data_IF_188859218421
#
_entry.id   IF_188859218421
#
_cell.length_a   1.000
_cell.length_b   1.000
_cell.length_c   1.000
_cell.angle_alpha   90.00
_cell.angle_beta   90.00
_cell.angle_gamma   90.00
#
_symmetry.space_group_name_H-M   'P 1'
#
loop_
_entity.id
_entity.type
_entity.pdbx_description
1 polymer ?
#
# COMPACT_ATOMS: atom_id res chain seq x y z
N UNK A 1 13.90 -78.64 -37.16
CA UNK A 1 14.00 -77.71 -35.92
C UNK A 1 12.80 -77.20 -35.85
N UNK A 2 11.71 -77.08 -34.69
CA UNK A 2 12.09 -77.47 -33.70
C UNK A 2 12.60 -76.51 -32.96
N UNK A 3 12.34 -75.33 -32.25
CA UNK A 3 11.66 -75.63 -30.82
C UNK A 3 10.05 -74.73 -30.94
N UNK A 4 9.37 -75.03 -29.93
CA UNK A 4 8.23 -75.08 -29.27
C UNK A 4 8.09 -73.99 -28.00
N UNK A 5 7.95 -72.87 -27.05
CA UNK A 5 7.42 -72.54 -25.91
C UNK A 5 6.06 -71.58 -26.47
N UNK A 6 4.81 -72.32 -26.19
CA UNK A 6 3.96 -72.16 -24.83
C UNK A 6 3.84 -71.09 -23.77
N UNK A 7 2.71 -70.38 -24.03
CA UNK A 7 1.89 -70.54 -22.65
C UNK A 7 2.29 -69.33 -22.00
N UNK A 8 0.73 -68.61 -20.65
CA UNK A 8 -0.49 -68.81 -20.85
C UNK A 8 -1.36 -67.90 -20.65
N UNK A 9 -2.52 -68.20 -20.56
CA UNK A 9 -3.72 -67.43 -19.92
C UNK A 9 -3.92 -66.49 -19.09
N UNK A 10 -5.06 -65.69 -19.11
CA UNK A 10 -6.12 -64.86 -18.11
C UNK A 10 -5.59 -63.19 -18.21
N UNK A 11 -6.66 -62.65 -17.25
CA UNK A 11 -7.87 -62.68 -16.93
C UNK A 11 -8.63 -61.85 -17.46
N UNK A 12 -10.30 -61.77 -17.56
CA UNK A 12 -11.12 -61.19 -17.18
C UNK A 12 -11.51 -59.67 -17.02
N UNK A 13 -12.43 -58.47 -18.02
CA UNK A 13 -13.68 -57.98 -17.14
C UNK A 13 -14.28 -57.15 -18.19
N UNK A 14 -15.25 -57.25 -18.56
CA UNK A 14 -16.35 -57.21 -18.78
C UNK A 14 -16.97 -55.76 -18.49
N UNK A 15 -17.74 -55.74 -19.75
CA UNK A 15 -18.28 -54.16 -20.48
C UNK A 15 -20.00 -54.26 -20.17
N UNK A 16 -20.60 -54.05 -19.37
CA UNK A 16 -21.90 -53.53 -20.01
C UNK A 16 -22.21 -52.45 -18.94
N UNK A 17 -23.23 -51.59 -18.66
CA UNK A 17 -24.03 -51.50 -20.38
C UNK A 17 -25.12 -49.77 -19.71
N UNK A 18 -25.97 -49.24 -20.50
CA UNK A 18 -27.12 -48.71 -20.19
C UNK A 18 -26.97 -46.91 -20.38
N UNK A 19 -26.80 -46.61 -21.43
CA UNK A 19 -27.19 -44.69 -21.27
C UNK A 19 -28.78 -44.95 -21.37
N UNK A 20 -29.27 -44.19 -20.12
CA UNK A 20 -31.04 -44.09 -20.08
C UNK A 20 -30.74 -43.49 -18.60
N UNK A 21 -30.67 -42.10 -18.19
CA UNK A 21 -32.05 -40.80 -17.67
C UNK A 21 -30.91 -39.28 -17.60
N UNK A 22 -31.31 -38.98 -18.88
CA UNK A 22 -30.70 -37.33 -18.45
C UNK A 22 -31.97 -36.50 -18.17
N UNK A 23 -32.00 -35.58 -16.68
CA UNK A 23 -32.33 -34.85 -16.29
C UNK A 23 -32.38 -33.80 -17.47
N UNK A 24 -34.01 -33.01 -16.95
CA UNK A 24 -34.28 -31.97 -18.01
C UNK A 24 -33.12 -31.16 -17.75
N UNK A 25 -32.75 -30.01 -18.44
CA UNK A 25 -31.97 -28.50 -18.12
C UNK A 25 -32.80 -27.79 -17.20
N UNK A 26 -31.85 -27.28 -16.03
CA UNK A 26 -32.13 -26.57 -14.92
C UNK A 26 -32.69 -25.12 -15.59
N UNK A 27 -34.15 -25.00 -15.64
CA UNK A 27 -34.66 -23.76 -16.28
C UNK A 27 -34.59 -22.68 -14.64
N UNK A 28 -33.78 -22.55 -14.80
CA UNK A 28 -33.69 -21.01 -13.64
C UNK A 28 -32.00 -20.51 -13.74
N UNK A 29 -31.67 -19.44 -14.65
CA UNK A 29 -30.41 -18.78 -14.53
C UNK A 29 -30.92 -17.61 -14.39
N UNK A 30 -31.93 -17.22 -13.52
CA UNK A 30 -32.33 -15.83 -13.16
C UNK A 30 -32.33 -15.38 -11.94
N UNK A 31 -32.21 -16.11 -11.07
CA UNK A 31 -33.12 -15.84 -9.56
C UNK A 31 -31.95 -16.39 -8.31
N UNK A 32 -30.88 -16.63 -8.75
CA UNK A 32 -29.52 -16.93 -7.76
C UNK A 32 -28.31 -16.43 -7.83
N UNK A 33 -28.65 -15.26 -8.78
CA UNK A 33 -27.27 -14.30 -9.04
C UNK A 33 -27.29 -13.26 -7.75
N UNK A 34 -28.04 -13.02 -6.89
CA UNK A 34 -28.08 -11.95 -5.92
C UNK A 34 -27.99 -12.42 -4.35
N UNK A 35 -26.69 -12.18 -3.56
CA UNK A 35 -26.51 -12.64 -2.19
C UNK A 35 -25.47 -13.71 -2.28
N UNK A 36 -24.60 -13.80 -3.52
CA UNK A 36 -22.97 -13.98 -3.10
C UNK A 36 -22.56 -12.78 -3.45
N UNK A 37 -23.08 -11.71 -2.84
CA UNK A 37 -21.61 -10.79 -2.11
C UNK A 37 -20.75 -11.37 -1.84
N UNK A 38 -19.58 -11.25 -2.21
CA UNK A 38 -17.78 -11.79 -1.72
C UNK A 38 -17.79 -11.11 -1.17
N UNK A 39 -18.08 -11.26 0.47
CA UNK A 39 -17.40 -10.39 1.09
C UNK A 39 -16.17 -11.41 1.64
N UNK A 40 -15.30 -10.53 1.34
CA UNK A 40 -13.96 -10.64 1.31
C UNK A 40 -13.79 -10.35 2.66
N UNK A 41 -13.27 -11.22 3.49
CA UNK A 41 -13.32 -11.57 5.16
C UNK A 41 -12.46 -10.44 5.39
N UNK A 42 -12.82 -9.29 5.75
CA UNK A 42 -11.98 -8.29 6.42
C UNK A 42 -11.21 -8.69 7.75
N UNK A 43 -9.75 -9.39 6.91
CA UNK A 43 -9.03 -9.86 8.20
C UNK A 43 -7.87 -8.06 8.56
N UNK A 44 -8.10 -7.65 10.01
CA UNK A 44 -7.18 -6.80 9.80
C UNK A 44 -5.99 -7.00 10.14
N UNK A 45 -5.90 -8.36 10.68
CA UNK A 45 -4.62 -9.02 11.16
C UNK A 45 -3.75 -9.08 9.52
N UNK A 46 -4.31 -9.78 8.69
CA UNK A 46 -4.03 -9.81 7.15
C UNK A 46 -3.52 -8.52 6.67
N UNK A 47 -4.17 -7.89 6.40
CA UNK A 47 -4.14 -6.34 6.18
C UNK A 47 -2.67 -5.64 7.20
N UNK A 48 -2.89 -5.66 7.98
CA UNK A 48 -1.49 -4.87 8.91
C UNK A 48 -0.62 -5.71 8.72
N UNK A 49 -0.45 -7.08 8.15
CA UNK A 49 0.60 -8.00 8.04
C UNK A 49 1.56 -7.43 6.77
N UNK A 50 0.34 -7.49 5.81
CA UNK A 50 0.88 -7.25 4.40
C UNK A 50 1.71 -5.58 4.16
N UNK A 51 0.95 -4.62 5.19
CA UNK A 51 1.28 -3.44 5.08
C UNK A 51 2.51 -2.83 5.85
N UNK A 52 2.93 -3.91 6.53
CA UNK A 52 4.27 -3.82 7.69
C UNK A 52 5.15 -4.19 6.96
N UNK A 53 5.13 -5.87 6.38
CA UNK A 53 6.35 -6.51 5.25
C UNK A 53 6.43 -5.32 4.38
N UNK A 54 5.47 -4.53 3.80
CA UNK A 54 5.87 -3.84 2.51
C UNK A 54 6.36 -2.47 3.08
N UNK A 55 6.26 -2.02 4.49
CA UNK A 55 6.56 -0.82 4.90
C UNK A 55 8.26 -1.36 5.17
N UNK A 56 8.25 -2.53 5.43
CA UNK A 56 9.98 -3.03 5.70
C UNK A 56 10.89 -3.26 4.51
N UNK A 57 9.93 -3.47 3.35
CA UNK A 57 10.66 -3.49 2.16
C UNK A 57 11.05 -1.52 1.82
N UNK A 58 10.22 -1.17 2.14
CA UNK A 58 10.14 0.72 1.83
C UNK A 58 11.46 0.84 2.41
N UNK A 59 11.54 0.91 3.86
CA UNK A 59 12.39 1.45 4.83
C UNK A 59 13.88 1.05 4.61
N UNK A 60 14.23 -0.34 4.16
CA UNK A 60 15.18 -1.25 3.62
C UNK A 60 15.83 -0.52 2.23
N UNK A 61 14.90 -0.44 1.45
CA UNK A 61 15.59 -0.47 -0.29
C UNK A 61 15.66 1.60 -0.18
N UNK A 62 14.48 2.25 -0.01
CA UNK A 62 14.95 3.64 -0.01
C UNK A 62 16.51 4.10 0.50
N UNK A 63 17.04 3.56 1.18
CA UNK A 63 18.57 3.78 1.62
C UNK A 63 19.22 3.26 0.87
N UNK A 64 19.38 2.36 0.15
CA UNK A 64 20.15 2.32 -0.80
C UNK A 64 19.95 2.97 -2.15
N UNK A 65 18.15 3.62 -2.54
CA UNK A 65 17.96 4.09 -3.68
C UNK A 65 18.29 5.75 -3.42
N UNK A 66 18.59 6.38 -2.60
CA UNK A 66 19.27 7.45 -1.88
C UNK A 66 20.43 7.72 -1.04
N UNK A 67 21.48 7.28 -1.42
CA UNK A 67 22.79 6.99 -0.50
C UNK A 67 22.93 9.00 -0.39
N UNK A 68 23.37 8.65 0.60
CA UNK A 68 23.79 10.32 1.08
C UNK A 68 24.72 11.31 0.34
N UNK A 69 25.81 10.62 -0.60
CA UNK A 69 26.83 10.66 -1.19
C UNK A 69 26.72 10.77 -2.42
N UNK A 70 26.08 10.74 -3.02
CA UNK A 70 25.90 10.14 -4.60
C UNK A 70 25.09 10.44 -5.37
N UNK A 71 24.11 11.93 -5.09
CA UNK A 71 23.13 12.45 -6.06
C UNK A 71 23.55 13.36 -6.95
N UNK A 72 25.17 12.83 -6.87
CA UNK A 72 25.60 12.99 -8.47
C UNK A 72 25.65 12.39 -9.92
N UNK A 73 25.38 10.92 -9.23
CA UNK A 73 24.89 9.49 -9.96
C UNK A 73 23.53 8.94 -10.50
N UNK A 74 22.73 10.22 -11.33
CA UNK A 74 21.68 9.48 -11.54
C UNK A 74 20.89 8.23 -12.22
N UNK A 75 22.18 7.66 -12.64
CA UNK A 75 22.30 6.15 -13.68
C UNK A 75 22.58 5.30 -12.76
N UNK A 76 22.79 5.43 -11.51
CA UNK A 76 23.35 4.17 -10.44
C UNK A 76 22.61 2.71 -10.64
N UNK A 77 22.93 1.89 -10.31
CA UNK A 77 21.84 0.54 -10.68
C UNK A 77 20.37 0.16 -9.70
N UNK A 78 20.31 1.78 -9.27
CA UNK A 78 19.02 1.73 -8.59
C UNK A 78 17.62 1.70 -9.21
N UNK A 79 17.41 1.39 -9.99
CA UNK A 79 16.29 1.79 -10.52
C UNK A 79 15.09 0.78 -9.95
N UNK A 80 15.79 -1.09 -10.13
CA UNK A 80 15.15 -2.37 -9.37
C UNK A 80 14.87 -1.66 -8.06
N UNK A 81 15.64 -0.90 -7.27
CA UNK A 81 15.65 -0.73 -5.61
C UNK A 81 14.10 0.45 -5.07
N UNK A 82 14.18 1.19 -6.53
CA UNK A 82 13.11 2.51 -6.62
C UNK A 82 11.65 1.69 -6.68
N UNK A 83 11.87 0.75 -8.21
CA UNK A 83 11.13 -0.14 -8.58
C UNK A 83 9.72 -0.68 -7.45
N UNK A 84 10.91 -1.49 -6.82
CA UNK A 84 10.25 -2.17 -5.58
C UNK A 84 9.72 -1.48 -4.56
N UNK A 85 10.78 0.01 -4.16
CA UNK A 85 9.70 0.35 -3.22
C UNK A 85 8.20 1.05 -4.19
N UNK A 86 8.17 1.13 -5.13
CA UNK A 86 6.82 1.63 -5.68
C UNK A 86 5.51 0.42 -5.76
N UNK A 87 6.30 -0.27 -5.92
CA UNK A 87 5.45 -1.59 -6.38
C UNK A 87 4.99 -1.87 -4.72
N UNK A 88 5.76 -2.00 -3.52
CA UNK A 88 5.10 -1.89 -2.29
C UNK A 88 4.45 -1.15 -1.78
N UNK A 89 4.62 0.53 -1.67
CA UNK A 89 3.79 1.63 -1.78
C UNK A 89 2.45 0.78 -2.67
N UNK A 90 2.01 0.23 -3.79
CA UNK A 90 0.92 0.52 -4.75
C UNK A 90 0.13 -0.74 -3.72
N UNK A 91 1.38 -2.07 -3.01
CA UNK A 91 0.54 -3.28 -2.36
C UNK A 91 -0.27 -2.65 -0.92
N UNK A 92 0.40 -1.92 -0.28
CA UNK A 92 -0.31 -0.85 0.67
C UNK A 92 -1.66 -0.38 0.50
N UNK A 93 -1.73 0.27 -0.97
CA UNK A 93 -2.49 0.98 -1.37
C UNK A 93 -3.71 0.01 -1.66
N UNK A 94 -3.50 -1.18 -2.25
CA UNK A 94 -4.38 -2.07 -3.00
C UNK A 94 -4.92 -2.87 -1.47
N UNK A 95 -4.27 -2.57 -0.18
CA UNK A 95 -4.80 -3.72 0.64
C UNK A 95 -6.00 -2.73 0.96
N UNK A 96 -5.17 -1.40 1.45
CA UNK A 96 -6.39 -0.57 2.11
C UNK A 96 -7.67 0.02 1.14
N UNK A 97 -7.68 -0.16 -0.21
CA UNK A 97 -8.92 -0.04 -0.97
C UNK A 97 -9.94 -0.63 -0.73
N UNK A 98 -9.74 -1.86 0.08
CA UNK A 98 -10.51 -3.11 0.02
C UNK A 98 -11.38 -2.90 1.38
N UNK A 99 -10.84 -2.30 2.24
CA UNK A 99 -11.34 -1.55 3.83
C UNK A 99 -12.64 -1.00 3.30
N UNK A 100 -13.67 -1.12 4.48
CA UNK A 100 -14.60 0.04 4.47
C UNK A 100 -14.38 0.96 5.58
N UNK A 101 -14.95 2.46 5.67
CA UNK A 101 -14.09 3.53 6.28
C UNK A 101 -14.84 3.42 8.03
N UNK A 102 -15.53 2.24 8.37
CA UNK A 102 -16.35 1.94 9.31
C UNK A 102 -14.70 1.36 9.76
N UNK A 103 -14.29 0.07 9.04
CA UNK A 103 -13.21 -0.55 9.74
C UNK A 103 -11.52 -0.12 9.74
N UNK A 104 -11.46 0.80 9.02
CA UNK A 104 -10.53 1.80 8.66
C UNK A 104 -10.52 2.53 9.69
N UNK A 105 -11.77 3.31 10.28
CA UNK A 105 -11.21 4.17 11.54
C UNK A 105 -11.31 3.11 12.74
N UNK A 106 -11.72 2.02 12.82
CA UNK A 106 -11.66 0.88 14.21
C UNK A 106 -10.07 0.31 13.77
N UNK A 107 -9.21 0.49 12.52
CA UNK A 107 -8.22 -0.39 12.43
C UNK A 107 -6.82 -0.14 13.87
N UNK A 108 -5.80 -0.85 13.70
CA UNK A 108 -4.89 -0.99 14.70
C UNK A 108 -4.40 0.68 14.05
N UNK A 109 -3.55 1.66 15.43
CA UNK A 109 -2.72 2.27 14.88
C UNK A 109 -1.66 2.32 14.20
N UNK A 110 -1.03 1.02 14.31
CA UNK A 110 0.05 0.52 13.75
C UNK A 110 0.00 0.53 11.78
N UNK A 111 -1.52 0.47 11.25
CA UNK A 111 -1.38 0.90 10.27
C UNK A 111 -1.37 2.20 9.52
N UNK A 112 -1.05 3.22 10.47
CA UNK A 112 -0.67 4.46 10.29
C UNK A 112 0.46 4.99 9.75
N UNK A 113 1.59 4.12 10.19
CA UNK A 113 3.03 4.18 9.56
C UNK A 113 3.05 3.51 8.27
N UNK A 114 2.55 2.14 7.73
CA UNK A 114 2.67 1.97 6.40
C UNK A 114 2.09 3.05 5.38
N UNK A 115 0.99 3.56 5.74
CA UNK A 115 0.38 4.87 4.87
C UNK A 115 0.91 5.93 4.71
N UNK A 116 1.68 6.42 5.95
CA UNK A 116 3.17 7.75 5.97
C UNK A 116 4.16 7.12 5.26
N UNK A 117 4.91 6.38 5.59
CA UNK A 117 6.03 5.71 4.78
C UNK A 117 5.68 5.62 2.64
N UNK A 118 4.33 5.02 2.56
CA UNK A 118 4.33 4.56 1.19
C UNK A 118 4.09 6.64 0.35
N UNK A 119 2.97 7.17 0.56
CA UNK A 119 2.69 8.57 1.25
C UNK A 119 4.49 9.45 0.60
N UNK A 120 4.83 9.35 2.27
CA UNK A 120 6.37 10.43 1.70
C UNK A 120 7.31 9.60 0.99
N UNK A 121 7.10 8.26 0.69
CA UNK A 121 8.07 7.55 -0.66
C UNK A 121 7.55 8.25 -2.14
N UNK A 122 6.44 8.17 -2.13
CA UNK A 122 5.70 8.77 -3.91
C UNK A 122 6.06 10.29 -3.57
N UNK A 123 5.59 10.73 -2.67
CA UNK A 123 6.14 12.47 -2.55
C UNK A 123 7.67 12.76 -2.85
N UNK A 124 8.77 12.55 -2.23
CA UNK A 124 10.26 12.36 -2.52
C UNK A 124 10.17 11.96 -3.77
N UNK A 125 10.06 10.32 -3.60
CA UNK A 125 10.43 10.10 -5.19
C UNK A 125 9.87 10.98 -6.71
N UNK A 126 8.61 11.34 -6.59
CA UNK A 126 8.45 12.52 -7.55
C UNK A 126 9.31 13.50 -7.65
N UNK A 127 9.42 14.25 -6.57
CA UNK A 127 10.63 15.26 -5.85
C UNK A 127 11.83 15.25 -6.82
N UNK A 128 12.23 14.27 -6.60
CA UNK A 128 13.49 13.88 -7.14
C UNK A 128 13.78 13.34 -8.57
N UNK A 129 13.05 12.84 -9.01
CA UNK A 129 12.70 12.84 -10.74
C UNK A 129 11.54 13.33 -12.05
N UNK A 130 11.02 14.63 -11.06
CA UNK A 130 10.22 15.35 -11.81
C UNK A 130 9.04 14.80 -12.42
N UNK A 131 8.83 13.59 -11.19
CA UNK A 131 7.79 12.92 -12.09
C UNK A 131 6.26 13.14 -11.80
N UNK A 132 5.39 12.31 -12.41
CA UNK A 132 3.89 13.14 -11.21
C UNK A 132 3.59 12.14 -10.14
N UNK A 133 3.56 12.52 -9.24
CA UNK A 133 2.78 11.56 -8.05
C UNK A 133 1.82 10.45 -8.55
N UNK A 134 1.58 9.72 -7.86
CA UNK A 134 0.67 8.52 -8.52
C UNK A 134 -0.59 9.12 -7.72
N UNK A 135 -1.76 8.52 -8.32
CA UNK A 135 -3.21 9.14 -8.10
C UNK A 135 -3.39 7.90 -6.54
N UNK A 136 -2.87 6.71 -6.15
CA UNK A 136 -2.72 6.31 -5.27
C UNK A 136 -2.25 6.87 -3.80
N UNK A 137 -1.66 8.22 -3.46
CA UNK A 137 -1.54 9.06 -2.99
C UNK A 137 -2.67 9.28 -2.39
N UNK A 138 -4.30 9.62 -3.19
CA UNK A 138 -4.94 10.41 -2.58
C UNK A 138 -5.82 9.43 -1.38
N UNK A 139 -5.65 8.05 -1.92
CA UNK A 139 -6.13 7.23 -1.40
C UNK A 139 -5.72 6.86 0.17
N UNK A 140 -4.52 6.96 0.01
CA UNK A 140 -3.45 6.83 1.15
C UNK A 140 -4.02 8.40 2.01
N UNK A 141 -3.82 9.32 1.26
CA UNK A 141 -4.43 10.41 1.98
C UNK A 141 -6.36 10.73 2.63
N UNK A 142 -6.54 10.09 2.12
CA UNK A 142 -8.29 9.31 2.30
C UNK A 142 -8.16 8.70 3.41
N UNK A 143 -7.39 7.91 3.44
CA UNK A 143 -7.76 6.39 4.72
C UNK A 143 -6.68 7.42 5.99
N UNK A 144 -5.74 7.98 5.62
CA UNK A 144 -5.49 8.80 6.87
C UNK A 144 -6.44 9.72 7.98
N UNK A 145 -7.34 10.22 6.68
CA UNK A 145 -8.62 10.72 7.27
C UNK A 145 -9.06 10.30 7.80
N UNK A 146 -9.42 9.25 7.37
CA UNK A 146 -10.25 8.36 7.95
C UNK A 146 -9.68 7.60 9.40
N UNK A 147 -8.55 7.29 9.62
CA UNK A 147 -7.58 6.53 10.59
C UNK A 147 -7.84 7.81 11.49
N UNK A 148 -7.44 9.26 10.90
CA UNK A 148 -7.52 10.25 11.43
C UNK A 148 -8.63 10.91 12.50
N UNK A 149 -9.81 10.04 12.07
CA UNK A 149 -11.17 10.51 13.33
C UNK A 149 -11.10 10.06 14.50
N UNK A 150 -10.18 8.69 14.60
CA UNK A 150 -10.14 7.91 16.14
C UNK A 150 -8.57 8.37 16.88
N UNK A 151 -7.87 8.77 15.51
CA UNK A 151 -6.32 8.52 16.12
C UNK A 151 -5.46 9.47 15.37
N UNK A 152 -4.97 10.32 16.77
CA UNK A 152 -4.47 11.82 16.31
C UNK A 152 -3.10 11.68 15.51
N UNK A 153 -2.17 10.39 15.78
CA UNK A 153 -1.35 10.21 15.02
C UNK A 153 -1.82 10.39 13.34
N UNK A 154 -2.39 9.69 12.99
CA UNK A 154 -3.18 9.84 11.41
C UNK A 154 -3.23 11.31 11.17
N UNK A 155 -4.15 11.77 12.32
CA UNK A 155 -4.31 13.63 11.74
C UNK A 155 -3.63 14.55 11.69
N UNK A 156 -2.15 13.93 12.35
CA UNK A 156 -0.60 14.55 12.29
C UNK A 156 -0.12 14.60 11.61
N UNK A 157 0.39 13.05 10.85
CA UNK A 157 0.86 12.62 9.50
C UNK A 157 0.73 13.19 8.52
N UNK A 158 -0.96 13.01 8.44
CA UNK A 158 -1.81 13.85 7.74
C UNK A 158 -1.92 15.29 7.10
N UNK A 159 -1.89 16.39 7.85
CA UNK A 159 -1.34 17.40 8.04
C UNK A 159 0.14 17.69 7.54
N UNK A 160 0.98 17.11 7.64
CA UNK A 160 2.36 16.72 7.36
C UNK A 160 2.50 16.78 5.68
N UNK A 161 1.98 15.50 5.25
CA UNK A 161 2.05 14.95 4.09
C UNK A 161 0.84 16.20 2.91
N UNK A 162 0.26 16.72 3.38
CA UNK A 162 -0.77 17.74 2.87
C UNK A 162 0.02 19.29 2.56
N UNK A 163 0.92 19.48 3.35
CA UNK A 163 1.69 20.32 3.06
C UNK A 163 3.06 20.24 2.59
N UNK A 164 3.32 18.64 2.24
CA UNK A 164 4.49 18.35 1.26
C UNK A 164 3.63 18.08 -0.01
N UNK A 165 2.56 17.72 -0.30
CA UNK A 165 1.75 17.55 -1.85
C UNK A 165 1.77 19.26 -2.26
N UNK A 166 1.23 19.95 -1.08
CA UNK A 166 0.76 21.76 -1.37
C UNK A 166 2.14 22.36 -1.83
N UNK A 167 3.77 22.10 -1.03
CA UNK A 167 5.08 22.41 -1.49
C UNK A 167 5.82 21.79 -2.63
N UNK A 168 4.91 20.86 -3.01
CA UNK A 168 5.98 19.90 -4.51
C UNK A 168 6.47 20.90 -5.32
N UNK A 169 5.51 21.74 -6.08
CA UNK A 169 6.17 22.73 -7.05
C UNK A 169 6.97 23.36 -6.19
N UNK A 170 7.84 23.67 -5.38
CA UNK A 170 8.88 24.03 -4.91
C UNK A 170 9.94 23.53 -4.86
N UNK A 171 10.88 23.86 -6.34
CA UNK A 171 12.32 23.16 -6.70
C UNK A 171 13.14 23.12 -5.77
N UNK A 172 13.17 24.24 -4.86
CA UNK A 172 14.19 23.87 -3.69
C UNK A 172 14.04 23.41 -2.18
N UNK A 173 14.56 22.66 -1.51
CA UNK A 173 14.28 22.41 -0.17
C UNK A 173 14.57 23.49 0.81
N UNK A 174 15.20 24.53 0.53
CA UNK A 174 15.47 25.97 1.33
C UNK A 174 13.93 26.71 1.42
N UNK A 175 12.87 26.56 0.70
CA UNK A 175 11.49 27.38 0.27
C UNK A 175 10.60 26.42 1.24
N UNK A 176 10.95 24.75 1.90
CA UNK A 176 9.80 24.26 2.42
C UNK A 176 9.71 24.53 3.65
N UNK A 177 8.30 24.96 3.52
CA UNK A 177 8.41 24.75 5.62
C UNK A 177 8.04 23.98 6.40
N UNK A 178 8.16 22.90 5.24
CA UNK A 178 8.78 21.00 5.79
C UNK A 178 10.14 20.82 6.27
N UNK A 179 10.59 20.21 7.41
CA UNK A 179 11.68 20.11 7.62
C UNK A 179 12.61 19.18 6.83
N UNK A 180 13.87 19.70 6.19
CA UNK A 180 14.55 19.12 5.43
C UNK A 180 14.72 17.29 5.55
N UNK A 181 14.40 17.27 6.74
CA UNK A 181 14.98 15.14 7.19
C UNK A 181 13.92 14.55 6.72
N UNK A 182 12.34 15.11 6.23
CA UNK A 182 11.15 14.72 5.44
C UNK A 182 11.72 14.52 4.18
N UNK A 183 12.26 14.75 3.70
CA UNK A 183 12.88 14.76 2.23
C UNK A 183 14.35 13.97 1.91
N UNK A 184 14.55 13.76 3.22
CA UNK A 184 16.34 12.96 3.35
C UNK A 184 15.57 11.30 3.61
N UNK A 185 15.30 10.51 2.29
CA UNK A 185 14.31 9.38 2.89
C UNK A 185 15.69 8.27 3.76
N UNK A 186 16.96 8.71 3.80
CA UNK A 186 17.53 7.73 4.66
C UNK A 186 16.97 8.11 6.04
N UNK A 187 16.75 8.90 7.04
CA UNK A 187 16.20 8.86 7.93
C UNK A 187 14.88 8.31 8.02
N UNK A 188 14.41 7.08 8.78
CA UNK A 188 13.44 6.22 9.11
C UNK A 188 12.38 7.21 9.07
N UNK A 189 10.97 7.18 9.54
CA UNK A 189 9.64 7.40 9.84
C UNK A 189 9.94 7.89 11.27
N UNK A 190 10.98 6.79 11.96
CA UNK A 190 10.80 7.12 13.47
C UNK A 190 11.88 7.85 14.03
N UNK A 191 12.87 8.26 12.78
CA UNK A 191 13.66 8.67 13.67
C UNK A 191 13.35 10.65 13.06
N UNK A 192 12.41 11.38 12.24
CA UNK A 192 11.71 12.32 12.30
C UNK A 192 10.57 12.41 12.49
N UNK A 193 9.60 11.76 13.25
CA UNK A 193 8.54 11.60 14.33
C UNK A 193 8.28 12.91 15.08
N UNK A 194 9.45 12.59 15.89
CA UNK A 194 9.45 13.91 16.62
C UNK A 194 9.86 15.30 16.17
N UNK A 195 10.30 15.72 14.72
CA UNK A 195 10.76 16.37 14.13
C UNK A 195 9.41 17.12 13.46
N UNK A 196 9.02 16.13 13.04
CA UNK A 196 7.42 16.12 12.70
C UNK A 196 6.19 16.64 13.54
N UNK A 197 6.56 16.44 14.65
CA UNK A 197 5.91 16.45 15.47
C UNK A 197 5.48 17.86 16.31
N UNK A 198 6.68 18.51 16.05
CA UNK A 198 6.46 19.90 16.96
C UNK A 198 6.88 20.76 15.76
N UNK A 199 6.81 20.49 14.37
CA UNK A 199 6.66 20.89 13.33
C UNK A 199 5.43 21.43 13.04
N UNK A 200 4.35 20.07 13.14
CA UNK A 200 2.95 20.33 12.96
C UNK A 200 2.17 21.03 14.16
N UNK A 201 2.92 20.86 15.65
CA UNK A 201 2.09 21.94 17.09
C UNK A 201 2.56 23.39 16.28
N UNK A 202 3.59 23.96 15.90
CA UNK A 202 3.76 25.48 15.85
C UNK A 202 3.08 25.69 14.61
N UNK A 203 2.16 24.92 13.40
CA UNK A 203 1.67 25.15 12.39
C UNK A 203 0.11 25.38 13.19
N UNK A 204 -0.26 24.24 13.73
CA UNK A 204 -1.65 24.59 15.21
C UNK A 204 -1.21 26.41 16.14
N UNK A 205 -0.25 26.66 16.63
CA UNK A 205 0.47 27.40 17.16
C UNK A 205 -0.10 28.60 15.88
N UNK A 206 0.36 28.65 14.63
CA UNK A 206 0.47 30.03 14.18
C UNK A 206 -0.91 30.53 13.61
N UNK A 207 -1.51 28.96 13.26
CA UNK A 207 -3.23 28.90 12.70
C UNK A 207 -4.05 30.04 13.64
N UNK A 208 -3.85 29.39 15.12
CA UNK A 208 -4.42 29.71 16.14
C UNK A 208 -4.29 31.63 16.14
N UNK A 209 -2.79 31.57 16.57
CA UNK A 209 -2.64 33.08 16.36
C UNK A 209 -3.12 34.26 15.12
N UNK A 210 -3.03 33.46 13.87
CA UNK A 210 -3.85 34.23 12.80
C UNK A 210 -5.34 34.55 12.96
N UNK A 211 -5.94 33.60 13.58
CA UNK A 211 -7.43 33.57 13.76
C UNK A 211 -7.34 34.74 14.82
N UNK A 212 -6.77 34.80 15.79
CA UNK A 212 -6.90 36.21 16.77
C UNK A 212 -6.57 37.37 16.52
N UNK A 213 -5.93 37.81 15.38
CA UNK A 213 -5.95 38.84 14.61
C UNK A 213 -6.87 39.38 13.63
N UNK A 214 -7.96 39.02 12.88
CA UNK A 214 -9.05 38.91 12.50
C UNK A 214 -10.03 39.69 12.69
N UNK A 215 -10.19 40.69 14.22
CA UNK A 215 -11.58 41.08 14.71
C UNK A 215 -11.22 42.53 15.35
#
# INVERSE_FOLDING_TARGET
MISNSSSTITSSATTPQFRRLMPPPPTNIAASNAAVEENRDFDPITILAVAVYNMAIIALYQRLAFPANEIEQPHGPFYHTIQRCLDASDEITMVVRNVNDADLENMSPHLIFPLFVAARFFIVHARITGVEVPKNIDLIMYSLRVCGQRWNLARRLGKVLRAALVERQVTMIQFSSLPPQFFDLQYSHLDIDKVLEVWAESQDINNSAAGLVGW
#
